data_IF_292534384909
#
_entry.id   IF_292534384909
#
_cell.length_a   1.000
_cell.length_b   1.000
_cell.length_c   1.000
_cell.angle_alpha   90.00
_cell.angle_beta   90.00
_cell.angle_gamma   90.00
#
_symmetry.space_group_name_H-M   'P 1'
#
loop_
_entity.id
_entity.type
_entity.pdbx_description
1 polymer ?
#
# COMPACT_ATOMS: atom_id res chain seq x y z
N UNK A 1 83.67 -44.70 29.80
CA UNK A 1 83.28 -43.64 30.05
C UNK A 1 83.35 -42.53 29.14
N UNK A 2 82.44 -41.90 28.60
CA UNK A 2 82.83 -40.92 27.28
C UNK A 2 81.46 -41.08 26.37
N UNK A 3 80.61 -40.20 26.31
CA UNK A 3 79.37 -39.79 26.22
C UNK A 3 78.52 -39.38 25.22
N UNK A 4 78.25 -40.14 24.74
CA UNK A 4 76.81 -40.39 23.05
C UNK A 4 76.06 -38.35 23.60
N UNK A 5 76.97 -37.90 21.65
CA UNK A 5 76.32 -36.44 22.28
C UNK A 5 74.96 -36.80 20.95
N UNK A 6 73.51 -36.53 21.38
CA UNK A 6 72.81 -36.78 21.87
C UNK A 6 71.94 -34.87 20.20
N UNK A 7 71.98 -35.11 19.22
CA UNK A 7 71.64 -33.75 18.38
C UNK A 7 70.58 -33.52 18.93
N UNK A 8 70.54 -32.29 19.34
CA UNK A 8 69.05 -31.07 19.48
C UNK A 8 68.74 -31.12 18.20
N UNK A 9 67.46 -31.92 17.63
CA UNK A 9 66.62 -31.26 16.95
C UNK A 9 65.53 -30.45 16.58
N UNK A 10 66.12 -29.50 16.46
CA UNK A 10 65.50 -27.66 16.54
C UNK A 10 64.22 -28.15 15.97
N UNK A 11 62.90 -28.84 16.65
CA UNK A 11 61.52 -28.13 16.04
C UNK A 11 61.56 -26.99 15.54
N UNK A 12 61.10 -27.28 14.01
CA UNK A 12 60.91 -25.96 13.32
C UNK A 12 59.66 -25.65 13.42
N UNK A 13 59.32 -24.67 14.40
CA UNK A 13 58.02 -24.12 14.24
C UNK A 13 57.73 -23.59 13.25
N UNK A 14 56.34 -24.35 12.65
CA UNK A 14 55.46 -23.52 12.01
C UNK A 14 54.85 -22.34 12.20
N UNK A 15 55.23 -21.13 11.88
CA UNK A 15 54.39 -19.68 12.29
C UNK A 15 52.88 -20.17 11.84
N UNK A 16 51.76 -19.95 12.96
CA UNK A 16 50.90 -20.39 12.45
C UNK A 16 50.07 -18.82 11.87
N UNK A 17 49.37 -18.85 10.61
CA UNK A 17 49.24 -17.94 9.93
C UNK A 17 47.28 -17.48 10.97
N UNK A 18 47.82 -16.49 12.28
CA UNK A 18 46.58 -16.08 12.57
C UNK A 18 45.96 -15.05 11.50
N UNK A 19 45.13 -15.38 11.43
CA UNK A 19 43.97 -13.88 10.27
C UNK A 19 44.19 -13.02 11.25
N UNK A 20 44.69 -11.75 10.29
CA UNK A 20 44.95 -10.50 10.64
C UNK A 20 43.77 -9.67 11.39
N UNK A 21 42.66 -10.17 10.84
CA UNK A 21 41.12 -9.85 12.02
C UNK A 21 40.82 -11.17 13.10
N UNK A 22 40.55 -11.17 14.52
CA UNK A 22 40.22 -11.67 15.01
C UNK A 22 38.33 -11.08 15.37
N UNK A 23 37.85 -12.14 15.02
CA UNK A 23 36.77 -11.69 14.74
C UNK A 23 35.87 -11.87 16.15
N UNK A 24 35.78 -10.36 16.80
CA UNK A 24 35.29 -10.15 18.62
C UNK A 24 34.19 -10.89 18.54
N UNK A 25 34.17 -11.11 19.93
CA UNK A 25 32.80 -12.00 20.54
C UNK A 25 32.22 -10.89 21.36
N UNK A 26 31.98 -9.83 20.86
CA UNK A 26 30.94 -8.23 21.25
C UNK A 26 29.84 -8.38 21.36
N UNK A 27 29.36 -8.35 22.24
CA UNK A 27 27.71 -8.11 22.30
C UNK A 27 27.07 -7.17 21.25
N UNK A 28 27.88 -6.28 20.44
CA UNK A 28 27.59 -5.84 19.63
C UNK A 28 27.73 -6.24 18.00
N UNK A 29 28.61 -7.30 17.72
CA UNK A 29 28.76 -7.89 16.56
C UNK A 29 27.33 -8.55 16.41
N UNK A 30 26.34 -8.47 15.29
CA UNK A 30 25.63 -9.15 15.05
C UNK A 30 26.39 -10.83 14.49
N UNK A 31 27.67 -10.60 13.92
CA UNK A 31 28.86 -12.30 13.74
C UNK A 31 28.89 -12.62 14.88
N UNK A 32 28.96 -12.66 16.07
CA UNK A 32 29.27 -13.14 17.15
C UNK A 32 29.21 -14.71 17.27
N UNK A 33 30.77 -15.56 17.36
CA UNK A 33 30.62 -16.79 18.11
C UNK A 33 29.78 -16.47 19.15
N UNK A 34 29.03 -17.46 19.76
CA UNK A 34 28.45 -17.45 20.84
C UNK A 34 28.36 -18.42 21.86
N UNK A 35 29.19 -18.61 22.62
CA UNK A 35 29.56 -19.61 23.62
C UNK A 35 28.28 -20.88 24.26
N UNK A 36 28.35 -21.76 24.26
CA UNK A 36 27.86 -23.19 24.39
C UNK A 36 27.40 -23.27 25.92
N UNK A 37 27.97 -21.69 26.58
CA UNK A 37 27.67 -22.24 28.18
C UNK A 37 26.49 -22.28 29.05
N UNK A 38 25.35 -21.55 28.01
CA UNK A 38 24.43 -20.87 28.73
C UNK A 38 23.21 -21.38 27.49
N UNK A 39 21.51 -21.58 28.77
CA UNK A 39 20.58 -21.94 27.30
C UNK A 39 20.32 -21.10 26.77
N UNK A 40 19.83 -21.87 25.48
CA UNK A 40 19.14 -21.12 23.95
C UNK A 40 18.18 -19.66 24.42
N UNK A 41 18.66 -18.80 23.55
CA UNK A 41 17.91 -17.87 24.00
C UNK A 41 18.60 -16.29 25.32
N UNK A 42 19.38 -16.70 25.98
CA UNK A 42 19.93 -15.85 27.11
C UNK A 42 20.61 -14.71 26.48
N UNK A 43 21.41 -14.96 25.09
CA UNK A 43 22.16 -13.95 24.16
C UNK A 43 21.23 -13.50 22.93
N UNK A 44 21.46 -12.24 22.74
CA UNK A 44 20.98 -11.85 22.16
C UNK A 44 20.79 -11.87 20.87
N UNK A 45 20.15 -12.73 20.05
CA UNK A 45 19.78 -12.82 18.59
C UNK A 45 20.60 -12.23 17.54
N UNK A 46 20.70 -12.53 16.21
CA UNK A 46 21.62 -11.58 14.65
C UNK A 46 20.82 -10.62 14.84
N UNK A 47 19.40 -10.61 14.79
CA UNK A 47 17.81 -9.55 14.02
C UNK A 47 18.19 -8.52 15.25
N UNK A 48 18.07 -9.03 16.70
CA UNK A 48 17.93 -8.14 17.88
C UNK A 48 19.25 -7.29 17.66
N UNK A 49 20.45 -7.39 17.73
CA UNK A 49 21.47 -6.99 17.88
C UNK A 49 21.61 -6.01 16.34
N UNK A 50 21.21 -6.32 15.04
CA UNK A 50 21.00 -5.52 13.81
C UNK A 50 20.33 -4.10 14.05
N UNK A 51 18.79 -4.28 15.23
CA UNK A 51 18.00 -3.73 15.55
C UNK A 51 18.56 -2.83 16.36
N UNK A 52 19.65 -3.34 17.16
CA UNK A 52 19.82 -2.23 18.22
C UNK A 52 21.02 -1.34 17.60
N UNK A 53 22.12 -2.23 17.01
CA UNK A 53 22.92 -1.32 16.02
C UNK A 53 21.93 0.18 15.02
N UNK A 54 21.20 -0.06 14.44
CA UNK A 54 20.19 0.75 13.65
C UNK A 54 20.12 1.59 14.58
N UNK A 55 18.95 1.49 16.67
CA UNK A 55 19.07 2.50 16.55
C UNK A 55 19.82 3.12 17.24
N UNK A 56 21.03 3.00 17.28
CA UNK A 56 22.55 3.36 17.84
C UNK A 56 23.19 4.29 16.35
N UNK A 57 22.85 3.91 15.52
CA UNK A 57 22.97 4.86 14.21
C UNK A 57 22.61 5.95 14.46
N UNK A 58 23.72 7.13 13.74
CA UNK A 58 23.28 8.35 13.71
C UNK A 58 23.14 8.88 12.38
N UNK A 59 22.35 9.51 11.79
CA UNK A 59 22.06 9.82 10.44
C UNK A 59 23.42 10.84 10.33
N UNK A 60 24.54 10.99 9.38
CA UNK A 60 25.56 11.28 8.97
C UNK A 60 25.10 12.42 8.78
N UNK A 61 25.55 13.35 9.03
CA UNK A 61 24.96 15.41 8.78
C UNK A 61 25.72 15.60 8.06
N UNK A 62 24.82 15.85 6.36
CA UNK A 62 25.26 16.10 5.50
C UNK A 62 24.34 15.82 4.21
N UNK A 63 24.65 15.68 3.09
CA UNK A 63 23.47 15.82 1.95
C UNK A 63 24.10 14.30 1.43
N UNK A 64 22.81 13.52 1.76
CA UNK A 64 22.82 12.42 1.28
C UNK A 64 23.47 11.56 0.16
N UNK A 65 23.89 11.20 -0.11
CA UNK A 65 24.90 10.61 -1.25
C UNK A 65 23.85 10.16 -2.21
N UNK A 66 23.50 10.84 -2.81
CA UNK A 66 22.14 10.51 -4.50
C UNK A 66 22.90 9.52 -4.98
N UNK A 67 21.66 8.50 -5.53
CA UNK A 67 22.15 7.37 -5.79
C UNK A 67 22.82 7.53 -7.37
N UNK A 68 23.88 7.38 -8.11
CA UNK A 68 24.60 7.66 -9.15
C UNK A 68 24.13 6.81 -10.49
N UNK A 69 23.41 5.79 -9.89
CA UNK A 69 23.13 5.11 -10.68
C UNK A 69 22.04 5.55 -11.46
N UNK A 70 22.14 5.50 -13.05
CA UNK A 70 20.48 6.19 -13.41
C UNK A 70 19.23 4.77 -13.44
N UNK A 71 18.21 5.46 -12.77
CA UNK A 71 17.24 5.27 -12.70
C UNK A 71 15.88 4.86 -14.22
N UNK A 72 16.44 4.15 -15.19
CA UNK A 72 15.96 4.00 -16.54
C UNK A 72 14.68 2.47 -16.48
N UNK A 73 14.12 2.49 -16.51
CA UNK A 73 12.88 1.36 -16.40
C UNK A 73 12.35 0.73 -18.09
N UNK A 74 13.25 -0.45 -17.98
CA UNK A 74 12.93 -1.43 -19.16
C UNK A 74 11.99 -1.50 -20.13
N UNK A 75 11.75 -1.58 -21.32
CA UNK A 75 10.36 -1.26 -21.86
C UNK A 75 9.89 -3.25 -21.92
N UNK A 76 8.63 -3.12 -21.34
CA UNK A 76 8.09 -4.44 -21.54
C UNK A 76 6.77 -4.55 -21.97
N UNK A 77 6.68 -5.78 -22.32
CA UNK A 77 5.10 -5.84 -23.02
C UNK A 77 3.93 -5.81 -21.94
N UNK A 78 4.51 -6.97 -20.69
CA UNK A 78 3.84 -6.94 -19.88
C UNK A 78 3.37 -5.62 -19.10
N UNK A 79 3.63 -4.72 -18.90
CA UNK A 79 2.99 -3.93 -18.52
C UNK A 79 1.70 -2.94 -19.03
N UNK A 80 1.58 -3.24 -19.84
CA UNK A 80 0.56 -2.83 -20.71
C UNK A 80 -0.94 -4.09 -21.23
N UNK A 81 -0.40 -5.37 -20.27
CA UNK A 81 -1.21 -6.18 -19.60
C UNK A 81 -2.55 -6.54 -18.78
N UNK A 82 -3.49 -6.61 -18.86
CA UNK A 82 -4.37 -6.49 -17.67
C UNK A 82 -3.97 -7.72 -16.67
N UNK A 83 -3.50 -6.33 -15.74
CA UNK A 83 -2.72 -7.47 -14.08
C UNK A 83 -4.05 -8.30 -12.97
N UNK A 84 -5.02 -7.04 -13.08
CA UNK A 84 -6.35 -7.29 -12.47
C UNK A 84 -7.22 -7.88 -13.13
N UNK A 85 -7.74 -8.82 -12.73
CA UNK A 85 -9.22 -9.55 -13.65
C UNK A 85 -9.98 -9.82 -12.68
N UNK A 86 -11.32 -10.00 -13.25
CA UNK A 86 -12.54 -10.50 -11.99
C UNK A 86 -13.95 -11.04 -12.89
N UNK A 87 -13.95 -11.78 -13.28
CA UNK A 87 -15.13 -12.44 -13.14
C UNK A 87 -16.46 -11.65 -13.35
N UNK A 88 -17.70 -11.83 -14.06
CA UNK A 88 -18.83 -11.37 -13.77
C UNK A 88 -19.77 -11.92 -12.49
N UNK A 89 -19.74 -13.10 -12.65
CA UNK A 89 -20.46 -14.14 -11.83
C UNK A 89 -19.57 -14.01 -10.62
N UNK A 90 -18.20 -13.80 -10.32
CA UNK A 90 -17.45 -13.91 -9.09
C UNK A 90 -17.78 -12.28 -8.48
N UNK A 91 -18.00 -11.23 -9.58
CA UNK A 91 -18.37 -10.32 -8.58
C UNK A 91 -19.61 -10.15 -8.30
N UNK A 92 -20.59 -10.84 -8.93
CA UNK A 92 -22.15 -10.83 -8.45
C UNK A 92 -22.06 -11.32 -6.89
N UNK A 93 -21.46 -12.57 -6.71
CA UNK A 93 -21.41 -13.26 -6.04
C UNK A 93 -20.65 -12.67 -4.76
N UNK A 94 -19.84 -11.64 -4.78
CA UNK A 94 -18.81 -11.12 -4.49
C UNK A 94 -20.10 -10.10 -3.57
N UNK A 95 -20.69 -9.37 -4.23
CA UNK A 95 -21.95 -7.90 -3.78
C UNK A 95 -22.60 -8.56 -2.89
N UNK A 96 -23.07 -9.80 -3.05
CA UNK A 96 -23.93 -10.35 -2.40
C UNK A 96 -23.61 -11.02 -0.62
N UNK A 97 -22.24 -11.65 -0.72
CA UNK A 97 -21.39 -12.01 0.43
C UNK A 97 -21.23 -10.61 1.14
N UNK A 98 -20.63 -9.52 0.12
CA UNK A 98 -20.24 -8.58 1.26
C UNK A 98 -21.60 -7.90 1.65
N UNK A 99 -22.50 -7.51 1.01
CA UNK A 99 -24.15 -7.37 1.58
C UNK A 99 -24.40 -7.40 2.85
N UNK A 100 -24.33 -9.07 3.01
CA UNK A 100 -24.85 -9.92 4.20
C UNK A 100 -23.57 -9.50 5.80
N UNK A 101 -22.25 -9.47 5.38
CA UNK A 101 -21.48 -9.25 5.98
C UNK A 101 -21.47 -7.92 6.49
N UNK A 102 -21.72 -7.07 5.82
CA UNK A 102 -21.55 -5.36 6.46
C UNK A 102 -22.70 -5.28 7.09
N UNK A 103 -23.65 -5.92 7.26
CA UNK A 103 -25.08 -6.34 8.36
C UNK A 103 -24.91 -6.64 8.87
N UNK A 104 -24.26 -7.29 9.46
CA UNK A 104 -23.27 -8.18 10.51
C UNK A 104 -22.37 -7.14 11.65
N UNK A 105 -22.60 -6.65 12.58
CA UNK A 105 -21.55 -5.95 13.06
C UNK A 105 -21.23 -6.94 14.42
N UNK A 106 -21.14 -7.85 14.55
CA UNK A 106 -20.46 -9.13 15.47
C UNK A 106 -19.55 -9.93 14.92
N UNK A 107 -19.17 -9.45 13.19
CA UNK A 107 -18.24 -10.44 12.78
C UNK A 107 -17.06 -9.04 12.20
N UNK A 108 -15.54 -9.61 12.46
CA UNK A 108 -14.60 -8.78 12.22
C UNK A 108 -13.53 -9.01 10.85
N UNK A 109 -13.24 -8.70 9.55
CA UNK A 109 -12.08 -8.81 8.91
C UNK A 109 -11.05 -9.01 9.51
N UNK A 110 -10.52 -10.13 9.55
CA UNK A 110 -8.79 -10.09 9.94
C UNK A 110 -7.91 -9.89 9.14
N UNK A 111 -8.17 -10.06 7.33
CA UNK A 111 -7.47 -9.94 6.72
C UNK A 111 -8.21 -9.33 4.74
N UNK A 112 -8.39 -8.50 4.66
CA UNK A 112 -9.16 -8.54 3.63
C UNK A 112 -8.11 -8.71 2.08
N UNK A 113 -9.15 -9.17 1.44
CA UNK A 113 -8.76 -9.96 0.37
C UNK A 113 -8.28 -8.47 -1.07
N UNK A 114 -7.86 -8.22 -1.82
CA UNK A 114 -7.26 -6.97 -3.10
C UNK A 114 -8.11 -7.26 -4.25
N UNK A 115 -9.37 -6.86 -3.72
CA UNK A 115 -10.62 -6.68 -4.60
C UNK A 115 -10.73 -5.25 -5.13
N UNK A 116 -10.98 -5.06 -6.38
CA UNK A 116 -11.44 -3.84 -6.56
C UNK A 116 -13.01 -3.28 -6.19
N UNK A 117 -13.00 -3.30 -4.71
CA UNK A 117 -14.39 -2.60 -4.33
C UNK A 117 -14.69 -1.40 -4.85
N UNK A 118 -13.92 -0.33 -6.02
CA UNK A 118 -14.97 0.30 -6.73
C UNK A 118 -15.66 0.09 -7.90
N UNK A 119 -15.92 -1.09 -8.13
CA UNK A 119 -16.57 -1.77 -8.80
C UNK A 119 -18.08 -2.22 -8.05
N UNK A 120 -18.21 -2.06 -6.74
CA UNK A 120 -18.87 -2.59 -5.51
C UNK A 120 -19.76 -2.07 -5.16
N UNK A 121 -19.60 -0.25 -4.90
CA UNK A 121 -20.11 0.53 -4.70
C UNK A 121 -21.50 0.46 -5.54
N UNK A 122 -22.21 0.03 -5.37
CA UNK A 122 -23.77 0.65 -6.20
C UNK A 122 -23.22 2.27 -6.36
N UNK A 123 -23.12 2.75 -7.26
CA UNK A 123 -23.49 3.63 -8.54
C UNK A 123 -23.83 5.19 -6.92
N UNK A 124 -22.77 5.38 -5.82
CA UNK A 124 -23.69 6.50 -5.57
C UNK A 124 -23.89 7.54 -6.14
N UNK A 125 -25.32 7.74 -5.21
CA UNK A 125 -25.88 8.77 -5.74
C UNK A 125 -25.90 9.72 -6.10
N UNK A 126 -24.66 10.32 -7.62
CA UNK A 126 -24.31 11.17 -7.84
C UNK A 126 -22.62 11.03 -8.40
N UNK A 127 -22.29 10.17 -8.74
CA UNK A 127 -20.58 9.78 -9.18
C UNK A 127 -20.39 8.88 -10.21
N UNK A 128 -21.80 8.70 -11.10
CA UNK A 128 -21.32 7.60 -12.36
C UNK A 128 -22.36 7.73 -13.37
N UNK A 129 -22.28 8.55 -14.47
CA UNK A 129 -23.27 8.43 -15.11
C UNK A 129 -23.63 6.89 -15.94
N UNK A 130 -24.55 5.98 -15.39
CA UNK A 130 -24.14 4.64 -15.99
C UNK A 130 -25.92 4.79 -16.74
N UNK A 131 -25.51 4.73 -17.99
CA UNK A 131 -26.90 3.93 -19.17
C UNK A 131 -27.16 3.31 -18.62
N UNK A 132 -28.23 3.27 -18.20
CA UNK A 132 -28.68 1.62 -18.12
C UNK A 132 -29.79 1.75 -18.83
N UNK A 133 -28.90 0.31 -19.93
CA UNK A 133 -29.57 -0.25 -20.90
C UNK A 133 -30.30 -1.60 -20.35
N UNK A 134 -31.23 -1.49 -20.04
CA UNK A 134 -32.24 -2.67 -19.04
C UNK A 134 -33.38 -2.16 -17.95
N UNK A 135 -34.49 -1.83 -18.26
CA UNK A 135 -36.05 -1.39 -17.86
C UNK A 135 -36.08 -2.33 -16.50
N UNK A 136 -36.33 -1.22 -15.56
CA UNK A 136 -37.56 -2.33 -14.36
C UNK A 136 -37.86 -0.32 -14.11
N UNK A 137 -38.87 -0.36 -14.73
CA UNK A 137 -40.09 0.81 -14.17
C UNK A 137 -40.50 0.70 -12.45
N UNK A 138 -40.01 1.33 -11.86
CA UNK A 138 -40.97 1.21 -10.48
C UNK A 138 -40.47 2.92 -10.10
N UNK A 139 -41.29 3.72 -9.91
CA UNK A 139 -41.56 4.65 -9.30
C UNK A 139 -40.16 5.32 -8.27
N UNK A 140 -39.70 6.54 -8.76
CA UNK A 140 -39.70 7.19 -8.20
C UNK A 140 -38.63 8.47 -8.67
N UNK A 141 -38.84 9.26 -9.18
CA UNK A 141 -38.12 10.53 -9.89
C UNK A 141 -36.80 10.26 -9.68
N UNK A 142 -35.41 9.85 -10.83
CA UNK A 142 -34.35 9.47 -10.01
C UNK A 142 -34.18 10.98 -9.89
N UNK A 143 -33.83 11.62 -8.29
CA UNK A 143 -32.57 13.03 -7.74
C UNK A 143 -31.92 12.67 -7.97
N UNK A 144 -31.66 12.95 -9.55
CA UNK A 144 -29.81 13.29 -9.77
C UNK A 144 -29.54 14.39 -9.14
N UNK A 145 -28.69 14.51 -8.23
CA UNK A 145 -28.16 15.66 -7.34
C UNK A 145 -27.62 16.52 -8.86
N UNK A 146 -28.19 17.65 -8.65
CA UNK A 146 -27.91 18.85 -10.06
C UNK A 146 -27.57 17.77 -11.25
N UNK A 147 -28.48 17.40 -11.82
CA UNK A 147 -28.21 17.10 -13.37
C UNK A 147 -27.34 18.35 -14.22
N UNK A 148 -26.40 18.23 -14.08
CA UNK A 148 -25.52 18.93 -14.47
C UNK A 148 -25.82 20.12 -14.81
N UNK A 149 -26.04 21.06 -14.33
CA UNK A 149 -27.12 22.14 -14.13
C UNK A 149 -26.01 23.52 -15.45
N UNK A 150 -24.86 22.93 -15.25
CA UNK A 150 -23.59 23.94 -15.55
C UNK A 150 -23.76 23.60 -17.20
N UNK A 151 -23.66 22.53 -17.10
CA UNK A 151 -23.84 21.65 -18.78
C UNK A 151 -24.90 22.33 -19.70
N UNK A 152 -26.13 21.62 -18.97
CA UNK A 152 -27.36 22.16 -19.94
C UNK A 152 -27.66 24.03 -20.30
N UNK A 153 -27.43 24.74 -19.05
CA UNK A 153 -26.81 26.00 -18.61
C UNK A 153 -25.57 26.31 -17.96
N UNK A 154 -24.67 26.76 -18.86
CA UNK A 154 -23.83 27.62 -18.09
C UNK A 154 -23.70 29.02 -17.56
N UNK A 155 -22.78 29.09 -16.47
CA UNK A 155 -22.82 30.40 -15.69
C UNK A 155 -23.04 31.85 -16.48
N UNK A 156 -22.39 31.82 -17.87
CA UNK A 156 -22.13 33.00 -18.30
C UNK A 156 -23.61 33.42 -19.28
N UNK A 157 -24.33 32.36 -19.84
CA UNK A 157 -25.35 32.16 -20.44
C UNK A 157 -26.69 32.65 -19.47
N UNK A 158 -26.84 31.99 -18.40
CA UNK A 158 -27.42 32.30 -17.54
C UNK A 158 -27.53 33.99 -16.69
N UNK A 159 -26.35 34.29 -16.31
CA UNK A 159 -25.72 35.49 -15.23
C UNK A 159 -24.44 35.75 -16.03
N UNK A 160 -25.03 37.23 -16.70
CA UNK A 160 -24.23 37.72 -17.38
C UNK A 160 -25.03 38.54 -18.55
N UNK A 161 -24.01 39.61 -18.97
CA UNK A 161 -24.47 40.70 -19.87
C UNK A 161 -25.00 39.79 -21.11
N UNK A 162 -24.74 39.13 -21.95
CA UNK A 162 -25.05 37.93 -23.00
C UNK A 162 -26.21 37.06 -22.74
N UNK A 163 -26.97 37.11 -21.50
CA UNK A 163 -28.30 35.89 -20.97
C UNK A 163 -29.25 35.55 -21.83
N UNK A 164 -29.23 34.14 -21.99
CA UNK A 164 -30.40 33.78 -22.92
C UNK A 164 -31.67 33.44 -22.49
N UNK A 165 -31.54 33.39 -21.15
CA UNK A 165 -32.67 33.03 -19.92
C UNK A 165 -33.49 34.23 -19.74
N UNK A 166 -34.71 34.16 -19.91
CA UNK A 166 -35.97 35.01 -19.82
C UNK A 166 -36.57 34.53 -18.26
N UNK A 167 -37.24 33.20 -18.22
CA UNK A 167 -38.03 33.29 -16.94
C UNK A 167 -37.04 31.73 -15.94
N UNK A 168 -37.32 32.21 -15.03
CA UNK A 168 -36.71 30.88 -13.70
C UNK A 168 -37.62 29.93 -14.49
N UNK A 169 -37.23 28.72 -13.79
CA UNK A 169 -37.49 27.49 -13.99
C UNK A 169 -38.23 26.98 -12.35
N UNK A 170 -39.44 27.27 -12.41
CA UNK A 170 -40.06 26.56 -10.98
C UNK A 170 -40.83 25.77 -10.83
N UNK A 171 -41.02 24.86 -9.67
CA UNK A 171 -41.31 23.81 -9.91
C UNK A 171 -42.52 23.66 -9.29
N UNK A 172 -43.14 24.46 -9.32
CA UNK A 172 -44.41 24.73 -8.64
C UNK A 172 -45.09 24.80 -9.84
N UNK A 173 -46.64 24.21 -10.02
CA UNK A 173 -47.46 24.86 -10.64
C UNK A 173 -48.52 25.71 -10.65
N UNK A 174 -48.92 26.27 -9.12
CA UNK A 174 -49.57 27.67 -9.46
C UNK A 174 -48.94 28.42 -8.12
N UNK A 175 -49.53 29.38 -8.07
CA UNK A 175 -48.92 30.63 -6.99
C UNK A 175 -49.48 29.99 -5.57
N UNK A 176 -50.84 29.17 -5.36
CA UNK A 176 -50.41 28.69 -3.97
C UNK A 176 -49.43 27.81 -3.74
N UNK A 177 -49.36 27.36 -4.52
CA UNK A 177 -47.85 25.85 -4.23
C UNK A 177 -47.04 26.22 -4.36
N UNK A 178 -46.07 27.57 -5.16
CA UNK A 178 -44.81 28.49 -4.71
C UNK A 178 -44.80 28.91 -3.25
N UNK A 179 -46.03 29.52 -2.86
CA UNK A 179 -46.43 29.71 -1.41
C UNK A 179 -46.60 28.77 -0.32
N UNK A 180 -46.72 27.86 -0.53
CA UNK A 180 -46.70 26.87 0.31
C UNK A 180 -45.65 25.49 0.84
N UNK A 181 -44.35 26.00 -0.75
CA UNK A 181 -43.19 25.34 -0.61
C UNK A 181 -42.01 26.04 0.22
#
# INVERSE_FOLDING_TARGET
MGKKSQGLKKAGHKAAHLPAFQRGSSSTNPDRKLPDNKKKGFYRSKSTIKLLNLYKSKPQQGKEPQPTAPARIQPDRRWFGNTRVIDQSKLSLFREALSQADNNPYSVVLKRSKLPLSLLAPSAPGRTEHFDEGGQETSTVPQTRGSAILSLQSFSDTFGDKRTRKRPQLQASDLGELARQ
#
